data_IF_301894938837
#
_entry.id   IF_301894938837
#
_cell.length_a   1.000
_cell.length_b   1.000
_cell.length_c   1.000
_cell.angle_alpha   90.00
_cell.angle_beta   90.00
_cell.angle_gamma   90.00
#
_symmetry.space_group_name_H-M   'P 1'
#
loop_
_entity.id
_entity.type
_entity.pdbx_description
1 polymer ?
#
# COMPACT_ATOMS: atom_id res chain seq x y z
N UNK A 1 70.90 23.67 1.93
CA UNK A 1 69.96 22.64 1.76
C UNK A 1 68.41 23.65 1.79
N UNK A 2 68.05 23.85 0.33
CA UNK A 2 66.66 24.39 0.16
C UNK A 2 65.37 23.63 0.31
N UNK A 3 64.35 24.04 1.42
CA UNK A 3 62.91 23.59 1.02
C UNK A 3 62.50 22.05 -0.13
N UNK A 4 61.57 21.18 0.31
CA UNK A 4 61.09 20.81 -0.37
C UNK A 4 59.31 20.36 0.61
N UNK A 5 58.52 21.86 0.14
CA UNK A 5 57.11 21.22 -0.11
C UNK A 5 56.03 20.05 0.44
N UNK A 6 55.29 20.76 1.51
CA UNK A 6 54.32 19.68 2.17
C UNK A 6 53.39 20.44 1.19
N UNK A 7 52.77 19.06 0.63
CA UNK A 7 51.58 18.97 -0.39
C UNK A 7 50.19 19.28 0.53
N UNK A 8 48.95 20.40 0.90
CA UNK A 8 48.07 19.95 1.46
C UNK A 8 46.73 19.54 0.72
N UNK A 9 46.61 18.71 0.33
CA UNK A 9 45.47 17.65 -0.08
C UNK A 9 44.26 18.31 1.01
N UNK A 10 43.50 19.18 -0.14
CA UNK A 10 42.00 19.66 0.69
C UNK A 10 40.96 18.58 -0.01
N UNK A 11 40.50 17.28 0.74
CA UNK A 11 39.35 16.61 0.18
C UNK A 11 38.05 17.73 0.30
N UNK A 12 37.40 18.16 -0.57
CA UNK A 12 36.39 18.78 -0.83
C UNK A 12 35.29 17.39 -0.56
N UNK A 13 34.50 17.45 0.39
CA UNK A 13 33.61 16.57 0.73
C UNK A 13 32.38 17.04 -0.06
N UNK A 14 31.77 17.07 -1.14
CA UNK A 14 30.82 17.34 -1.54
C UNK A 14 29.59 16.85 -0.81
N UNK A 15 28.74 17.37 -0.09
CA UNK A 15 27.74 16.68 0.80
C UNK A 15 26.45 17.40 -0.69
N UNK A 16 26.34 16.42 -1.23
CA UNK A 16 24.88 16.11 -1.81
C UNK A 16 23.63 16.37 -1.31
N UNK A 17 22.80 17.56 -0.78
CA UNK A 17 21.91 17.63 -0.08
C UNK A 17 21.57 17.10 -0.81
N UNK A 18 20.35 15.85 -1.02
CA UNK A 18 19.29 15.45 -1.85
C UNK A 18 18.36 15.95 -2.06
N UNK A 19 18.01 17.65 -1.80
CA UNK A 19 16.95 18.20 -1.96
C UNK A 19 15.56 17.62 -2.44
N UNK A 20 14.86 16.69 -1.74
CA UNK A 20 13.56 16.18 -1.88
C UNK A 20 12.76 17.00 -2.35
N UNK A 21 11.97 17.02 -3.96
CA UNK A 21 11.09 18.02 -4.35
C UNK A 21 10.07 17.90 -3.53
N UNK A 22 9.11 18.67 -3.13
CA UNK A 22 8.18 18.78 -2.34
C UNK A 22 7.34 17.44 -2.90
N UNK A 23 6.75 16.21 -2.25
CA UNK A 23 6.05 14.65 -3.29
C UNK A 23 4.71 15.51 -3.64
N UNK A 24 4.68 15.00 -5.05
CA UNK A 24 3.84 15.73 -5.56
C UNK A 24 2.36 15.25 -5.02
N UNK A 25 1.17 15.64 -4.62
CA UNK A 25 0.05 14.83 -3.90
C UNK A 25 -0.96 14.84 -5.32
N UNK A 26 -1.56 13.93 -5.57
CA UNK A 26 -2.72 13.02 -6.66
C UNK A 26 -3.85 12.62 -5.69
N UNK A 27 -5.23 12.92 -5.50
CA UNK A 27 -6.14 12.36 -4.90
C UNK A 27 -6.66 11.38 -6.24
N UNK A 28 -7.24 10.21 -5.89
CA UNK A 28 -7.63 9.19 -6.43
C UNK A 28 -9.05 9.29 -7.06
N UNK A 29 -10.06 10.64 -6.37
CA UNK A 29 -11.20 10.80 -6.58
C UNK A 29 -10.95 11.66 -8.08
N UNK A 30 -9.66 12.06 -8.45
CA UNK A 30 -9.55 12.64 -9.75
C UNK A 30 -9.50 11.93 -10.82
N UNK A 31 -9.75 10.33 -10.36
CA UNK A 31 -9.60 9.34 -11.73
C UNK A 31 -11.04 8.63 -11.33
N UNK A 32 -11.68 8.76 -10.46
CA UNK A 32 -13.03 8.05 -10.17
C UNK A 32 -13.14 7.02 -9.08
N UNK A 33 -12.03 6.76 -8.28
CA UNK A 33 -12.25 6.18 -6.97
C UNK A 33 -13.03 6.95 -5.87
N UNK A 34 -13.91 6.20 -5.14
CA UNK A 34 -14.79 7.23 -4.32
C UNK A 34 -15.21 5.92 -3.13
N UNK A 35 -14.77 6.63 -1.97
CA UNK A 35 -14.98 5.04 -0.90
C UNK A 35 -16.65 5.37 -0.32
N UNK A 36 -17.14 4.55 0.14
CA UNK A 36 -18.08 3.64 0.21
C UNK A 36 -19.73 3.96 -0.97
N UNK A 37 -18.94 3.75 -2.03
CA UNK A 37 -20.00 3.57 -2.89
C UNK A 37 -19.98 1.97 -3.73
N UNK A 38 -19.79 1.26 -3.71
CA UNK A 38 -19.81 -0.52 -3.72
C UNK A 38 -19.31 0.04 -5.21
N UNK A 39 -18.59 0.17 -5.23
CA UNK A 39 -18.23 0.03 -7.20
C UNK A 39 -16.73 -0.12 -6.57
N UNK A 40 -16.26 -0.96 -8.10
CA UNK A 40 -14.97 -1.73 -7.71
C UNK A 40 -14.06 0.02 -7.95
N UNK A 41 -12.96 -0.02 -7.38
CA UNK A 41 -12.09 1.16 -7.59
C UNK A 41 -10.73 0.65 -8.16
N UNK A 42 -10.57 -0.28 -8.82
CA UNK A 42 -9.30 -0.85 -8.94
C UNK A 42 -9.04 -0.18 -10.29
N UNK A 43 -9.73 -0.09 -11.43
CA UNK A 43 -9.65 0.71 -12.77
C UNK A 43 -9.63 1.86 -12.40
N UNK A 44 -10.35 2.78 -11.69
CA UNK A 44 -9.36 4.36 -11.17
C UNK A 44 -8.23 4.31 -10.22
N UNK A 45 -8.16 3.32 -9.53
CA UNK A 45 -6.42 3.46 -8.71
C UNK A 45 -5.56 3.01 -9.94
N UNK A 46 -5.78 2.03 -10.34
CA UNK A 46 -4.96 2.07 -11.97
C UNK A 46 -4.26 2.84 -12.59
N UNK A 47 -5.89 3.65 -12.90
CA UNK A 47 -5.77 5.32 -13.91
C UNK A 47 -4.48 5.85 -13.50
N UNK A 48 -4.83 6.33 -11.85
CA UNK A 48 -3.83 6.72 -10.96
C UNK A 48 -2.56 6.39 -10.78
N UNK A 49 -2.22 5.04 -10.74
CA UNK A 49 -1.13 5.03 -11.00
C UNK A 49 -0.16 4.91 -11.99
N UNK A 50 -1.00 4.82 -13.32
CA UNK A 50 -0.13 4.90 -14.73
C UNK A 50 0.32 6.30 -14.78
N UNK A 51 -0.66 7.62 -14.20
CA UNK A 51 -0.44 9.15 -14.45
C UNK A 51 0.75 9.39 -13.20
N UNK A 52 0.84 8.57 -12.14
CA UNK A 52 1.70 8.91 -11.04
C UNK A 52 3.12 9.22 -11.89
N UNK A 53 3.80 10.22 -11.59
CA UNK A 53 5.03 10.85 -11.52
C UNK A 53 6.21 9.67 -10.64
N UNK A 54 7.15 9.35 -10.68
CA UNK A 54 8.18 9.51 -9.35
C UNK A 54 7.66 9.66 -8.48
N UNK A 55 8.21 9.60 -6.94
CA UNK A 55 7.93 10.32 -6.09
C UNK A 55 6.62 10.66 -5.58
N UNK A 56 5.33 10.63 -6.28
CA UNK A 56 4.13 10.69 -6.39
C UNK A 56 3.32 10.07 -4.74
N UNK A 57 2.51 11.23 -3.92
CA UNK A 57 1.53 10.41 -3.32
C UNK A 57 0.10 10.31 -3.61
N UNK A 58 -0.23 9.08 -3.59
CA UNK A 58 -1.58 9.05 -4.33
C UNK A 58 -2.20 9.01 -2.78
N UNK A 59 -3.44 9.71 -2.53
CA UNK A 59 -4.27 10.38 -1.61
C UNK A 59 -5.72 9.65 -1.77
N UNK A 60 -5.89 9.24 -0.78
CA UNK A 60 -7.11 8.07 -0.63
C UNK A 60 -8.27 9.27 0.46
N UNK A 61 -9.38 8.88 0.71
CA UNK A 61 -10.16 10.08 1.57
C UNK A 61 -10.45 8.81 2.52
N UNK A 62 -11.06 9.02 3.81
CA UNK A 62 -11.32 8.23 4.51
C UNK A 62 -12.69 7.60 4.18
N UNK A 63 -12.93 5.80 4.19
CA UNK A 63 -14.22 4.89 4.25
C UNK A 63 -12.94 3.81 3.17
N UNK A 64 -14.45 3.10 2.60
CA UNK A 64 -14.03 2.02 2.45
C UNK A 64 -14.03 1.91 0.48
N UNK A 65 -13.00 1.32 -0.12
CA UNK A 65 -12.61 1.15 -1.08
C UNK A 65 -12.53 -0.41 -1.24
N UNK A 66 -13.64 -0.41 -2.52
CA UNK A 66 -13.96 -1.75 -2.71
C UNK A 66 -12.64 -2.13 -3.98
N UNK A 67 -12.28 -3.12 -3.75
CA UNK A 67 -11.13 -3.50 -5.12
C UNK A 67 -11.21 -5.11 -5.18
N UNK A 68 -11.26 -5.29 -6.17
CA UNK A 68 -11.69 -6.48 -6.90
C UNK A 68 -10.25 -6.64 -7.95
N UNK A 69 -10.16 -8.12 -8.14
CA UNK A 69 -9.39 -8.61 -8.86
C UNK A 69 -9.24 -8.47 -10.26
N UNK A 70 -8.32 -7.68 -10.94
CA UNK A 70 -7.92 -7.78 -12.18
C UNK A 70 -6.59 -8.40 -12.99
N UNK A 71 -6.03 -8.99 -12.02
CA UNK A 71 -4.89 -9.59 -12.55
C UNK A 71 -5.56 -11.16 -11.52
N UNK A 72 -5.16 -12.43 -11.87
CA UNK A 72 -5.21 -13.75 -11.04
C UNK A 72 -4.72 -14.06 -10.10
N UNK A 73 -3.73 -13.13 -9.58
CA UNK A 73 -2.77 -13.17 -8.49
C UNK A 73 -3.05 -12.06 -7.20
N UNK A 74 -3.31 -11.07 -8.02
CA UNK A 74 -3.33 -9.90 -6.98
C UNK A 74 -4.39 -8.47 -7.23
N UNK A 75 -4.80 -7.70 -6.33
CA UNK A 75 -6.02 -7.37 -6.56
C UNK A 75 -4.89 -5.46 -7.26
N UNK A 76 -3.77 -5.28 -6.18
CA UNK A 76 -3.33 -4.21 -6.92
C UNK A 76 -2.17 -4.84 -7.40
N UNK A 77 -1.00 -4.56 -8.12
CA UNK A 77 0.23 -5.00 -8.74
C UNK A 77 0.99 -3.49 -9.03
N UNK A 78 1.81 -3.27 -8.08
CA UNK A 78 2.83 -2.03 -8.10
C UNK A 78 3.99 -2.63 -8.73
N UNK A 79 3.82 -2.58 -10.05
CA UNK A 79 5.24 -3.18 -10.48
C UNK A 79 6.64 -1.76 -10.80
N UNK A 80 7.58 -2.00 -11.13
CA UNK A 80 8.30 -1.02 -11.43
C UNK A 80 8.12 0.33 -11.40
N UNK A 81 7.58 0.76 -10.43
CA UNK A 81 7.75 2.06 -9.43
C UNK A 81 8.89 2.53 -8.46
N UNK A 82 8.68 4.14 -8.55
CA UNK A 82 10.02 4.95 -7.80
C UNK A 82 9.52 5.78 -6.80
N UNK A 83 9.62 6.01 -5.36
CA UNK A 83 9.36 6.83 -4.94
C UNK A 83 7.75 6.98 -4.60
N UNK A 84 6.98 5.96 -4.66
CA UNK A 84 5.51 6.25 -5.16
C UNK A 84 5.17 5.97 -3.76
N UNK A 85 4.13 6.57 -3.09
CA UNK A 85 3.74 6.82 -1.45
C UNK A 85 1.91 6.70 -1.67
N UNK A 86 1.19 5.46 -1.23
CA UNK A 86 -0.07 5.02 -1.08
C UNK A 86 -0.39 5.38 0.09
N UNK A 87 -0.97 6.45 0.49
CA UNK A 87 -1.65 7.12 1.80
C UNK A 87 -2.97 7.30 1.67
N UNK A 88 -3.27 6.62 2.70
CA UNK A 88 -4.84 6.46 3.57
C UNK A 88 -4.84 7.95 4.11
N UNK A 89 -5.71 8.27 4.64
CA UNK A 89 -6.52 9.18 5.21
C UNK A 89 -6.10 9.06 6.80
N UNK A 90 -5.74 10.58 7.01
CA UNK A 90 -5.01 10.68 8.46
C UNK A 90 -6.40 11.04 9.57
N UNK A 91 -6.83 11.75 8.86
CA UNK A 91 -8.13 12.91 9.38
C UNK A 91 -9.88 12.62 9.20
N UNK A 92 -11.09 12.42 9.60
CA UNK A 92 -12.07 12.06 9.49
C UNK A 92 -12.43 10.20 9.02
N UNK A 93 -11.37 9.84 9.75
CA UNK A 93 -11.52 8.32 9.64
C UNK A 93 -10.68 7.83 9.41
N UNK A 94 -10.94 6.22 9.10
CA UNK A 94 -9.70 5.11 8.80
C UNK A 94 -10.18 4.72 7.07
N UNK A 95 -9.25 4.70 6.51
CA UNK A 95 -9.49 4.35 5.07
C UNK A 95 -9.37 2.67 4.65
N UNK A 96 -10.06 2.11 4.51
CA UNK A 96 -10.11 0.40 4.57
C UNK A 96 -9.70 0.44 3.07
N UNK A 97 -8.98 -0.51 2.45
CA UNK A 97 -8.98 -1.35 1.02
C UNK A 97 -9.31 -3.02 1.26
N UNK A 98 -10.65 -3.27 0.74
CA UNK A 98 -11.74 -4.47 1.09
C UNK A 98 -11.54 -5.14 -0.18
N UNK A 99 -10.69 -6.31 -0.32
CA UNK A 99 -10.47 -7.08 -1.57
C UNK A 99 -12.00 -8.17 -1.24
N UNK A 100 -12.20 -8.08 -2.62
CA UNK A 100 -13.34 -9.29 -2.77
C UNK A 100 -13.40 -10.51 -3.23
N UNK A 101 -12.03 -10.95 -3.96
CA UNK A 101 -11.29 -12.17 -3.95
C UNK A 101 -10.18 -12.68 -2.99
N UNK A 102 -10.42 -14.17 -1.96
CA UNK A 102 -9.70 -14.25 -1.11
C UNK A 102 -8.98 -15.42 -1.53
N UNK A 103 -8.70 -15.81 -2.58
CA UNK A 103 -7.92 -16.55 -3.15
C UNK A 103 -6.98 -15.53 -3.89
N UNK A 104 -7.01 -14.49 -4.22
CA UNK A 104 -5.83 -13.66 -4.62
C UNK A 104 -5.14 -12.88 -3.52
N UNK A 105 -4.27 -12.37 -3.35
CA UNK A 105 -3.60 -11.32 -2.77
C UNK A 105 -3.91 -10.09 -3.01
N UNK A 106 -3.80 -9.38 -1.49
CA UNK A 106 -4.34 -7.54 -1.82
C UNK A 106 -3.39 -6.75 -2.68
N UNK A 107 -1.74 -6.21 -2.40
CA UNK A 107 -1.39 -5.75 -2.66
C UNK A 107 0.00 -5.94 -2.86
N UNK A 108 0.78 -6.37 -4.19
CA UNK A 108 2.14 -6.53 -4.69
C UNK A 108 2.96 -5.33 -4.74
N UNK A 109 4.39 -5.51 -4.25
CA UNK A 109 4.93 -4.49 -4.83
C UNK A 109 6.22 -5.30 -5.19
N UNK A 110 6.20 -5.28 -6.55
CA UNK A 110 7.47 -5.49 -7.55
C UNK A 110 8.08 -4.49 -8.27
N UNK A 111 9.56 -5.59 -8.29
CA UNK A 111 10.64 -4.86 -9.05
C UNK A 111 10.52 -3.09 -8.42
N UNK A 112 9.78 -2.79 -7.60
CA UNK A 112 9.75 -1.49 -6.93
C UNK A 112 10.69 -0.70 -5.85
N UNK A 113 10.62 0.44 -5.83
CA UNK A 113 11.78 0.90 -5.34
C UNK A 113 11.68 2.33 -4.42
N UNK A 114 11.93 2.77 -3.08
CA UNK A 114 11.11 3.33 -2.21
C UNK A 114 9.91 3.87 -2.72
N UNK A 115 8.70 2.37 -2.28
CA UNK A 115 7.49 2.68 -2.32
C UNK A 115 6.95 2.90 -0.93
N UNK A 116 6.19 3.02 -0.45
CA UNK A 116 5.26 3.10 0.83
C UNK A 116 3.62 2.57 0.65
N UNK A 117 2.89 2.00 1.20
CA UNK A 117 1.79 1.52 1.76
C UNK A 117 1.30 1.90 3.11
N UNK A 118 0.82 3.01 3.57
CA UNK A 118 0.74 3.36 4.55
C UNK A 118 -1.46 4.14 5.16
N UNK A 119 -1.43 3.99 6.31
CA UNK A 119 -2.32 4.50 6.95
C UNK A 119 -3.90 3.63 6.17
N UNK A 120 -3.92 2.31 6.10
CA UNK A 120 -4.77 1.95 5.27
C UNK A 120 -4.70 0.64 6.15
N UNK A 121 -6.28 0.08 6.52
CA UNK A 121 -7.06 -0.81 6.76
C UNK A 121 -7.13 -1.92 5.60
N UNK A 122 -6.55 -3.14 6.07
CA UNK A 122 -6.64 -4.45 4.57
C UNK A 122 -7.23 -5.47 5.13
N UNK A 123 -8.62 -5.62 4.20
CA UNK A 123 -9.11 -6.95 4.87
C UNK A 123 -9.95 -7.66 3.55
N UNK A 124 -10.12 -8.85 3.77
CA UNK A 124 -11.32 -9.38 2.71
C UNK A 124 -13.06 -9.16 3.12
N UNK A 125 -13.48 -9.31 1.79
CA UNK A 125 -14.70 -8.96 2.00
C UNK A 125 -14.96 -10.39 2.38
N UNK A 126 -14.90 -11.46 2.13
CA UNK A 126 -15.43 -12.65 2.49
C UNK A 126 -13.82 -13.69 3.39
N UNK A 127 -14.30 -13.68 4.58
CA UNK A 127 -12.90 -13.83 5.51
C UNK A 127 -12.31 -15.28 5.00
N UNK A 128 -10.83 -15.35 4.96
CA UNK A 128 -10.24 -16.52 4.69
C UNK A 128 -10.23 -17.50 5.80
N UNK A 129 -10.73 -17.39 6.72
CA UNK A 129 -10.80 -18.76 7.57
C UNK A 129 -12.21 -18.38 8.67
N UNK A 130 -12.55 -19.56 8.92
CA UNK A 130 -13.89 -19.60 9.66
C UNK A 130 -13.81 -19.47 10.96
N UNK A 131 -14.64 -19.01 11.63
CA UNK A 131 -14.48 -19.01 13.10
C UNK A 131 -16.16 -19.23 13.78
N UNK A 132 -16.25 -19.83 14.80
CA UNK A 132 -17.78 -20.10 15.25
C UNK A 132 -17.61 -20.27 16.67
N UNK A 133 -18.75 -20.51 17.34
CA UNK A 133 -18.65 -20.28 18.90
C UNK A 133 -18.43 -21.87 19.27
N UNK A 134 -17.80 -22.11 20.27
CA UNK A 134 -17.85 -23.42 20.81
C UNK A 134 -18.80 -23.81 21.86
N UNK A 135 -19.77 -24.52 21.52
CA UNK A 135 -20.77 -24.93 21.90
C UNK A 135 -20.94 -26.06 23.26
N UNK A 136 -20.09 -27.43 22.82
CA UNK A 136 -19.42 -28.53 23.75
C UNK A 136 -18.11 -28.57 23.34
N UNK A 137 -17.69 -29.45 24.78
CA UNK A 137 -16.57 -30.23 24.65
C UNK A 137 -16.89 -31.55 24.91
N UNK A 138 -16.21 -33.04 24.63
CA UNK A 138 -16.19 -33.56 24.75
C UNK A 138 -14.82 -34.37 25.20
N UNK A 139 -14.32 -34.42 26.33
CA UNK A 139 -12.90 -35.33 26.46
C UNK A 139 -12.69 -36.42 25.98
N UNK A 140 -13.67 -37.44 27.03
CA UNK A 140 -13.92 -38.56 26.28
C UNK A 140 -13.75 -39.17 25.05
N UNK A 141 -14.78 -38.78 23.89
CA UNK A 141 -14.57 -38.86 22.42
C UNK A 141 -13.59 -37.97 21.97
N UNK A 142 -13.10 -36.86 22.45
CA UNK A 142 -12.01 -35.93 21.37
C UNK A 142 -12.92 -35.60 20.61
N UNK A 143 -14.02 -34.92 20.65
CA UNK A 143 -14.54 -33.70 19.96
C UNK A 143 -15.21 -32.60 20.44
N UNK A 144 -15.46 -31.77 19.70
CA UNK A 144 -16.06 -30.49 20.02
C UNK A 144 -17.20 -30.03 18.87
N UNK A 145 -18.32 -29.76 19.64
CA UNK A 145 -19.82 -28.86 18.51
C UNK A 145 -19.11 -26.93 18.96
N UNK A 146 -19.22 -27.06 17.23
CA UNK A 146 -18.94 -25.78 16.68
C UNK A 146 -20.27 -24.80 16.39
N UNK A 147 -20.27 -23.93 16.54
CA UNK A 147 -21.49 -23.13 15.71
C UNK A 147 -20.56 -22.43 14.91
N UNK A 148 -21.13 -22.22 13.47
CA UNK A 148 -20.15 -21.52 12.60
C UNK A 148 -21.31 -20.40 12.19
#
# INVERSE_FOLDING_TARGET
MPQVLQALFALAFAVFVTGSSPAQSIAVQQFGAFPNDGIDDTPAINRALARAPAGTVLQFLPGQYDMRAQDPLHHLCLTRLSGLHLRGATTGGRTSLVFHDRVQSGIVLDESTDCTVEHFDLGYAEKTFTQGVILAIDPSEMYIDVQI
#
